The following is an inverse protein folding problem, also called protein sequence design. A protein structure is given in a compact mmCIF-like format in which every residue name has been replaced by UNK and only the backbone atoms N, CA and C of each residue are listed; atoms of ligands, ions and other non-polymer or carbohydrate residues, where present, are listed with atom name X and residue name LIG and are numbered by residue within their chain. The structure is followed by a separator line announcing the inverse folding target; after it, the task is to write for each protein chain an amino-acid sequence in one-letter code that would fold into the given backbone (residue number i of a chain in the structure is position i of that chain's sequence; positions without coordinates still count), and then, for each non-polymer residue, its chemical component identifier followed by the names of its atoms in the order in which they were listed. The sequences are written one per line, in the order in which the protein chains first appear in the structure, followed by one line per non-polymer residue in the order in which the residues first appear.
data_IF_941442522150
#
_entry.id   IF_941442522150
#
_cell.length_a   1.000
_cell.length_b   1.000
_cell.length_c   1.000
_cell.angle_alpha   90.00
_cell.angle_beta   90.00
_cell.angle_gamma   90.00
#
_symmetry.space_group_name_H-M   'P 1'
#
loop_
_entity.id
_entity.type
_entity.pdbx_description
1 polymer ?
#
# COMPACT_ATOMS: atom_id res chain seq x y z
N UNK A 1 -16.93 6.06 -27.12
CA UNK A 1 -15.37 5.63 -27.40
C UNK A 1 -15.26 5.72 -25.77
N UNK A 2 -14.05 5.66 -25.15
CA UNK A 2 -13.76 6.07 -23.58
C UNK A 2 -12.30 6.49 -24.37
N UNK A 3 -11.49 7.82 -23.32
CA UNK A 3 -10.73 8.27 -23.31
C UNK A 3 -9.67 8.27 -22.11
N UNK A 4 -8.90 8.67 -21.57
CA UNK A 4 -7.76 8.63 -20.71
C UNK A 4 -6.63 9.61 -20.75
N UNK A 5 -6.18 10.43 -19.65
CA UNK A 5 -5.57 11.11 -20.05
C UNK A 5 -4.13 10.45 -19.56
N UNK A 6 -3.31 10.45 -20.63
CA UNK A 6 -1.97 9.40 -21.04
C UNK A 6 -0.97 10.58 -20.76
N UNK A 7 -0.53 10.73 -19.39
CA UNK A 7 0.35 10.97 -18.70
C UNK A 7 1.92 10.21 -19.34
N UNK A 8 2.67 10.88 -19.84
CA UNK A 8 3.44 10.22 -20.51
C UNK A 8 4.53 9.32 -19.92
N UNK A 9 4.16 8.22 -19.32
CA UNK A 9 4.95 7.45 -18.94
C UNK A 9 6.60 7.62 -18.06
N UNK A 10 6.29 8.16 -17.05
CA UNK A 10 7.35 8.86 -16.56
C UNK A 10 6.66 9.04 -14.89
N UNK A 11 7.15 7.91 -14.38
CA UNK A 11 7.23 7.44 -12.81
C UNK A 11 7.56 8.34 -11.76
N UNK A 12 7.00 8.98 -10.91
CA UNK A 12 7.74 10.26 -10.26
C UNK A 12 8.79 9.64 -9.01
N UNK A 13 9.80 10.37 -8.61
CA UNK A 13 10.95 9.64 -8.06
C UNK A 13 10.51 8.57 -6.96
N UNK A 14 11.13 7.31 -7.86
CA UNK A 14 11.27 6.53 -6.59
C UNK A 14 10.10 5.57 -6.80
N UNK A 15 8.57 5.34 -7.19
CA UNK A 15 7.70 4.41 -7.73
C UNK A 15 8.05 4.00 -8.21
N UNK A 16 9.36 3.70 -9.26
CA UNK A 16 9.57 2.70 -10.21
C UNK A 16 9.88 0.91 -9.51
N UNK A 17 9.55 -0.02 -9.64
CA UNK A 17 9.42 -0.91 -9.62
C UNK A 17 11.24 -1.87 -8.66
N UNK A 18 10.80 -2.74 -7.96
CA UNK A 18 12.12 -3.65 -7.61
C UNK A 18 11.49 -4.81 -9.02
N UNK A 19 13.02 -5.44 -8.92
CA UNK A 19 13.22 -6.58 -9.77
C UNK A 19 12.66 -7.73 -8.81
N UNK A 20 11.47 -8.62 -9.12
CA UNK A 20 11.68 -10.36 -8.39
C UNK A 20 12.52 -10.69 -8.35
N UNK A 21 13.15 -11.12 -7.38
CA UNK A 21 13.97 -12.84 -7.97
C UNK A 21 12.95 -14.06 -8.29
N UNK A 22 13.56 -14.77 -9.26
CA UNK A 22 12.70 -16.01 -9.28
C UNK A 22 12.96 -17.04 -7.77
N UNK A 23 12.07 -17.61 -7.46
CA UNK A 23 11.86 -18.69 -6.85
C UNK A 23 12.42 -19.61 -7.46
N UNK A 24 13.95 -20.62 -6.48
CA UNK A 24 14.39 -21.75 -7.60
C UNK A 24 13.07 -22.29 -7.08
N UNK A 25 12.40 -23.19 -7.89
CA UNK A 25 11.66 -24.37 -7.91
C UNK A 25 12.72 -25.52 -8.24
N UNK A 26 12.22 -26.57 -7.21
CA UNK A 26 13.32 -27.55 -7.41
C UNK A 26 12.83 -28.06 -8.75
N UNK A 27 13.65 -28.51 -9.54
CA UNK A 27 13.24 -29.36 -10.75
C UNK A 27 12.60 -30.98 -10.39
N UNK A 28 11.14 -30.53 -10.83
CA UNK A 28 10.41 -31.62 -10.97
C UNK A 28 10.07 -31.74 -12.25
N UNK A 29 10.55 -33.62 -12.68
CA UNK A 29 10.42 -33.92 -14.29
C UNK A 29 8.68 -33.56 -14.87
N UNK A 30 9.03 -33.10 -15.85
CA UNK A 30 7.61 -33.21 -17.03
C UNK A 30 6.79 -35.01 -16.92
N UNK A 31 5.30 -34.50 -16.72
CA UNK A 31 4.78 -35.71 -18.06
C UNK A 31 3.28 -35.04 -18.60
N UNK A 32 3.20 -34.32 -19.76
CA UNK A 32 1.96 -35.24 -20.11
C UNK A 32 0.72 -34.85 -19.75
N UNK A 33 -0.12 -33.95 -20.46
CA UNK A 33 -0.96 -33.90 -21.62
C UNK A 33 -2.65 -34.39 -21.08
N UNK A 34 -3.95 -34.17 -21.86
CA UNK A 34 -5.15 -34.65 -21.72
C UNK A 34 -6.38 -33.51 -20.51
N UNK A 35 -7.14 -33.68 -20.78
CA UNK A 35 -7.96 -32.84 -21.85
C UNK A 35 -8.79 -31.93 -21.42
N UNK A 36 -9.70 -31.25 -23.01
CA UNK A 36 -10.78 -30.76 -22.96
C UNK A 36 -12.16 -31.59 -23.18
N UNK A 37 -13.21 -30.95 -22.63
CA UNK A 37 -14.35 -31.31 -22.89
C UNK A 37 -15.17 -30.16 -22.40
N UNK A 38 -16.42 -29.78 -23.33
CA UNK A 38 -17.60 -28.82 -22.52
C UNK A 38 -19.12 -29.90 -22.51
N UNK A 39 -20.22 -29.30 -21.34
CA UNK A 39 -20.97 -29.92 -21.04
C UNK A 39 -22.31 -29.02 -20.49
N UNK A 40 -23.21 -28.79 -21.46
CA UNK A 40 -24.51 -28.03 -21.53
C UNK A 40 -25.42 -29.74 -20.88
N UNK A 41 -26.83 -29.56 -20.25
CA UNK A 41 -27.32 -28.36 -20.42
C UNK A 41 -28.71 -28.62 -19.35
N UNK A 42 -29.96 -27.67 -18.73
CA UNK A 42 -31.14 -27.48 -18.50
C UNK A 42 -31.21 -26.99 -16.91
N UNK A 43 -32.04 -26.20 -16.85
CA UNK A 43 -33.39 -26.28 -15.45
C UNK A 43 -34.39 -27.46 -15.57
N UNK A 44 -35.40 -27.35 -14.39
CA UNK A 44 -36.48 -26.88 -15.04
C UNK A 44 -36.61 -25.95 -13.81
N UNK A 45 -37.84 -25.30 -13.70
CA UNK A 45 -38.07 -23.78 -12.83
C UNK A 45 -39.85 -24.53 -12.60
N UNK A 46 -40.10 -23.51 -11.09
CA UNK A 46 -41.12 -23.50 -10.99
C UNK A 46 -41.46 -22.23 -9.77
N UNK A 47 -41.58 -21.01 -10.24
CA UNK A 47 -42.75 -20.07 -9.84
C UNK A 47 -42.46 -19.38 -8.44
N UNK A 48 -42.62 -18.07 -7.83
CA UNK A 48 -43.19 -16.91 -7.42
C UNK A 48 -43.82 -17.86 -6.11
N UNK A 49 -44.12 -16.73 -4.52
CA UNK A 49 -44.57 -15.59 -4.69
C UNK A 49 -43.84 -14.86 -3.37
N UNK A 50 -44.10 -13.63 -3.15
CA UNK A 50 -43.73 -12.43 -2.36
C UNK A 50 -45.25 -11.93 -1.63
N UNK A 51 -45.01 -11.52 -0.33
CA UNK A 51 -44.86 -10.45 -0.36
C UNK A 51 -44.90 -9.72 1.57
N UNK A 52 -43.85 -8.71 1.70
CA UNK A 52 -44.24 -8.05 3.38
C UNK A 52 -43.58 -8.18 4.16
N UNK A 53 -42.90 -6.72 5.08
CA UNK A 53 -42.85 -6.69 6.38
C UNK A 53 -43.91 -6.25 7.14
N UNK A 54 -43.60 -6.19 8.83
CA UNK A 54 -43.17 -4.75 8.92
C UNK A 54 -42.50 -4.99 10.64
N UNK A 55 -41.92 -3.94 11.31
CA UNK A 55 -41.21 -3.64 11.88
C UNK A 55 -42.05 -3.56 13.09
N UNK A 56 -41.04 -3.27 14.60
CA UNK A 56 -41.86 -3.23 15.47
C UNK A 56 -40.16 -2.11 16.55
N UNK A 57 -40.63 -1.69 17.70
CA UNK A 57 -39.53 -1.08 18.79
C UNK A 57 -39.80 -0.56 19.83
N UNK A 58 -39.07 0.15 20.82
CA UNK A 58 -38.98 0.76 22.47
C UNK A 58 -39.56 -0.19 23.14
N UNK A 59 -39.02 0.33 24.78
CA UNK A 59 -38.39 0.45 25.29
C UNK A 59 -37.13 0.01 26.48
N UNK A 60 -37.39 -0.09 28.00
CA UNK A 60 -36.96 1.10 28.16
C UNK A 60 -35.66 1.20 29.68
N UNK A 61 -35.65 2.06 30.49
CA UNK A 61 -34.52 1.84 31.32
C UNK A 61 -35.13 2.44 32.78
N UNK A 62 -34.74 2.64 34.18
CA UNK A 62 -33.88 2.33 34.55
C UNK A 62 -33.48 1.63 36.21
N UNK A 63 -32.88 1.92 37.34
CA UNK A 63 -31.63 2.37 37.65
C UNK A 63 -30.94 1.83 38.83
N UNK A 64 -29.58 1.72 39.53
CA UNK A 64 -29.03 2.00 40.31
C UNK A 64 -28.51 1.09 41.78
N UNK A 65 -27.64 1.43 42.22
CA UNK A 65 -26.81 2.25 42.79
C UNK A 65 -25.23 2.28 43.13
N UNK A 66 -24.27 2.84 42.88
CA UNK A 66 -23.56 3.41 43.87
C UNK A 66 -22.00 2.44 43.75
N UNK A 67 -20.53 3.17 43.59
CA UNK A 67 -19.46 2.95 43.97
C UNK A 67 -18.66 2.21 44.38
N UNK A 68 -17.32 2.17 44.79
CA UNK A 68 -16.88 3.83 44.84
C UNK A 68 -15.33 3.40 44.18
N UNK A 69 -14.30 4.32 44.56
CA UNK A 69 -13.09 5.21 43.36
C UNK A 69 -12.00 4.09 43.22
N UNK A 70 -11.13 4.37 42.13
CA UNK A 70 -10.19 3.42 41.79
C UNK A 70 -8.81 4.22 40.96
N UNK A 71 -7.85 4.07 41.35
CA UNK A 71 -7.28 5.47 40.93
C UNK A 71 -6.60 5.38 39.19
N UNK A 72 -6.70 6.28 38.65
CA UNK A 72 -6.28 6.78 37.16
C UNK A 72 -5.01 6.73 36.97
N UNK A 73 -3.79 6.19 36.43
CA UNK A 73 -3.05 6.50 35.49
C UNK A 73 -3.29 7.34 34.75
N UNK A 74 -2.21 7.98 33.82
CA UNK A 74 -2.03 9.10 33.08
C UNK A 74 -2.58 8.11 31.75
N UNK A 75 -3.81 8.62 31.21
CA UNK A 75 -4.00 8.13 29.83
C UNK A 75 -3.33 8.13 28.85
N UNK A 76 -2.72 7.22 27.50
CA UNK A 76 -2.08 7.43 26.69
C UNK A 76 -3.08 8.52 25.66
N UNK A 77 -2.87 9.66 25.10
CA UNK A 77 -3.77 10.09 24.45
C UNK A 77 -4.69 9.19 23.27
N UNK A 78 -6.11 9.17 23.52
CA UNK A 78 -6.84 8.29 22.24
C UNK A 78 -6.47 8.38 20.72
N UNK A 79 -6.15 6.88 20.47
CA UNK A 79 -5.77 7.46 19.04
C UNK A 79 -7.04 7.72 17.41
N UNK A 80 -8.01 7.97 18.24
CA UNK A 80 -9.19 8.26 17.38
C UNK A 80 -8.63 9.64 16.90
N UNK A 81 -8.19 10.48 18.09
CA UNK A 81 -8.17 11.73 17.53
C UNK A 81 -7.35 12.09 16.16
N UNK A 82 -6.13 11.47 15.99
CA UNK A 82 -5.52 12.16 14.88
C UNK A 82 -6.20 11.39 13.34
N UNK A 83 -7.24 9.83 13.55
CA UNK A 83 -8.09 9.79 12.57
C UNK A 83 -9.08 11.22 12.22
N UNK A 84 -10.09 11.05 12.87
CA UNK A 84 -10.95 12.33 13.09
C UNK A 84 -10.03 13.29 11.98
N UNK A 85 -8.98 14.23 12.85
CA UNK A 85 -8.27 15.18 12.32
C UNK A 85 -8.02 14.74 10.72
N UNK A 86 -7.26 14.02 10.10
CA UNK A 86 -7.12 13.14 9.05
C UNK A 86 -8.06 13.38 7.77
N UNK A 87 -9.62 13.00 8.76
CA UNK A 87 -11.13 13.10 7.40
C UNK A 87 -11.43 14.41 7.56
N UNK A 88 -11.36 15.10 8.54
CA UNK A 88 -11.58 16.18 8.51
C UNK A 88 -10.59 17.36 7.62
N UNK A 89 -9.11 17.08 7.29
CA UNK A 89 -8.62 17.62 6.38
C UNK A 89 -8.43 17.15 5.14
N UNK A 90 -9.31 15.97 5.05
CA UNK A 90 -9.43 14.98 3.83
C UNK A 90 -10.67 16.02 3.05
N UNK A 91 -11.71 16.48 4.07
CA UNK A 91 -12.58 16.74 3.23
C UNK A 91 -12.47 17.98 2.71
N UNK A 92 -11.96 19.11 3.64
CA UNK A 92 -11.42 20.15 2.61
C UNK A 92 -10.68 20.23 1.65
N UNK A 93 -10.18 19.12 1.66
CA UNK A 93 -9.39 19.16 0.47
C UNK A 93 -9.98 18.57 -1.07
N UNK A 94 -11.74 18.14 -0.29
CA UNK A 94 -12.74 17.78 -1.24
C UNK A 94 -13.13 19.04 -1.74
N UNK A 95 -13.70 19.63 -0.52
CA UNK A 95 -14.13 20.94 -0.90
C UNK A 95 -13.78 21.78 -1.76
N UNK A 96 -12.44 22.14 -1.09
CA UNK A 96 -11.93 22.77 -2.50
C UNK A 96 -11.60 22.53 -3.72
N UNK A 97 -11.10 21.39 -4.11
CA UNK A 97 -11.11 20.88 -5.37
C UNK A 97 -12.55 20.96 -6.12
N UNK A 98 -13.83 20.85 -5.40
CA UNK A 98 -15.31 21.13 -5.85
C UNK A 98 -14.97 22.52 -6.11
N UNK A 99 -14.87 23.43 -4.97
CA UNK A 99 -15.00 24.96 -5.68
C UNK A 99 -14.19 25.13 -6.77
N UNK A 100 -13.10 24.94 -7.18
CA UNK A 100 -11.85 25.05 -7.90
C UNK A 100 -12.20 24.79 -9.82
N UNK A 101 -12.60 23.51 -9.17
CA UNK A 101 -13.44 22.64 -10.76
C UNK A 101 -14.46 23.81 -11.30
N UNK A 102 -15.56 24.00 -10.24
CA UNK A 102 -16.42 25.14 -10.60
C UNK A 102 -16.31 26.85 -10.71
N UNK A 103 -15.06 27.04 -10.46
CA UNK A 103 -14.49 28.66 -10.91
C UNK A 103 -13.63 28.36 -11.70
N UNK A 104 -12.84 27.42 -12.25
CA UNK A 104 -11.92 27.01 -13.34
C UNK A 104 -13.02 26.99 -14.49
N UNK A 105 -14.36 26.04 -14.51
CA UNK A 105 -14.75 25.93 -15.62
C UNK A 105 -15.60 26.96 -15.79
N UNK A 106 -16.24 27.88 -15.06
CA UNK A 106 -16.49 28.98 -15.35
C UNK A 106 -16.29 30.01 -15.52
N UNK A 107 -15.02 30.42 -15.43
CA UNK A 107 -13.68 31.53 -15.51
C UNK A 107 -13.11 31.12 -17.35
N UNK A 108 -12.56 29.76 -16.92
CA UNK A 108 -11.35 29.81 -17.96
C UNK A 108 -12.00 28.61 -19.60
N UNK A 109 -12.98 27.42 -18.73
CA UNK A 109 -13.62 26.88 -19.63
C UNK A 109 -15.36 28.02 -20.16
N UNK A 110 -15.31 28.60 -19.81
CA UNK A 110 -17.15 28.94 -20.12
C UNK A 110 -17.44 27.85 -19.98
N UNK A 111 -18.02 26.91 -18.68
CA UNK A 111 -19.09 26.31 -18.78
C UNK A 111 -19.00 24.77 -19.39
N UNK A 112 -17.89 25.22 -20.87
CA UNK A 112 -17.57 23.87 -21.55
C UNK A 112 -17.20 22.48 -20.74
N UNK A 113 -17.03 22.36 -19.84
CA UNK A 113 -17.39 20.88 -19.34
C UNK A 113 -18.14 20.90 -18.44
N UNK A 114 -19.12 19.57 -18.30
CA UNK A 114 -20.02 19.37 -17.95
C UNK A 114 -20.03 19.33 -16.46
N UNK A 115 -21.25 19.86 -16.16
CA UNK A 115 -21.32 20.24 -14.37
C UNK A 115 -21.73 18.90 -13.61
N UNK A 116 -22.04 17.65 -14.75
CA UNK A 116 -21.55 16.07 -13.77
C UNK A 116 -20.71 15.65 -14.01
N UNK A 117 -19.13 16.24 -13.65
CA UNK A 117 -18.20 15.92 -13.79
C UNK A 117 -17.60 15.17 -12.24
N UNK A 118 -17.04 14.19 -12.78
CA UNK A 118 -16.75 13.73 -10.96
C UNK A 118 -15.48 13.82 -10.94
N UNK A 119 -15.30 14.02 -9.56
CA UNK A 119 -14.08 14.40 -9.23
C UNK A 119 -13.74 12.96 -8.13
N UNK A 120 -12.98 12.03 -8.75
CA UNK A 120 -13.13 10.75 -7.76
C UNK A 120 -11.60 10.31 -7.35
N UNK A 121 -11.76 10.56 -5.59
CA UNK A 121 -10.54 10.65 -4.87
C UNK A 121 -10.31 9.26 -4.43
N UNK A 122 -8.89 8.42 -5.24
CA UNK A 122 -8.42 7.01 -5.32
C UNK A 122 -7.56 6.96 -4.12
N UNK A 123 -7.49 6.01 -3.26
CA UNK A 123 -6.60 5.55 -2.05
C UNK A 123 -5.95 4.76 -2.99
N UNK A 124 -5.73 4.13 -4.41
CA UNK A 124 -5.47 3.21 -4.95
C UNK A 124 -4.45 3.92 -6.40
N UNK A 125 -4.67 4.94 -6.53
CA UNK A 125 -3.85 5.99 -7.43
C UNK A 125 -2.82 6.16 -7.19
N UNK A 126 -1.67 5.71 -7.09
CA UNK A 126 -0.47 5.54 -6.64
C UNK A 126 1.04 5.85 -7.70
N UNK A 127 0.89 6.43 -8.56
CA UNK A 127 1.75 6.34 -9.46
C UNK A 127 1.53 7.29 -10.60
N UNK A 128 0.49 8.65 -10.52
CA UNK A 128 0.62 9.31 -11.00
C UNK A 128 -0.49 10.57 -10.22
N UNK A 129 -0.59 11.65 -10.37
CA UNK A 129 -1.59 12.45 -9.26
C UNK A 129 -2.82 12.54 -9.92
N UNK A 130 -3.25 12.89 -11.00
CA UNK A 130 -4.45 13.11 -11.72
C UNK A 130 -4.26 12.11 -12.74
N UNK A 131 -6.15 11.37 -13.25
CA UNK A 131 -6.41 11.07 -14.65
C UNK A 131 -7.72 11.90 -15.30
N UNK A 132 -7.83 12.45 -16.12
CA UNK A 132 -9.11 13.13 -16.83
C UNK A 132 -9.30 12.02 -17.57
N UNK A 133 -10.83 11.38 -17.15
CA UNK A 133 -11.64 10.00 -18.67
C UNK A 133 -13.01 10.86 -18.82
N UNK A 134 -12.82 10.55 -20.22
CA UNK A 134 -14.14 10.56 -20.96
C UNK A 134 -14.65 9.85 -21.61
N UNK A 135 -15.71 9.58 -21.47
CA UNK A 135 -16.59 8.60 -22.15
C UNK A 135 -17.78 9.61 -23.20
N UNK A 136 -17.89 8.70 -24.16
CA UNK A 136 -19.11 9.07 -25.17
C UNK A 136 -19.83 7.98 -25.60
N UNK A 137 -21.25 7.44 -25.38
CA UNK A 137 -21.78 6.47 -25.98
C UNK A 137 -22.03 6.46 -26.91
N UNK A 138 -23.03 5.49 -27.63
CA UNK A 138 -23.58 5.81 -28.86
C UNK A 138 -24.82 6.07 -29.17
N UNK A 139 -25.52 6.31 -28.16
CA UNK A 139 -26.20 7.22 -27.70
C UNK A 139 -26.26 8.97 -27.74
N UNK A 140 -25.05 9.36 -27.63
CA UNK A 140 -24.01 10.59 -27.65
C UNK A 140 -24.04 10.74 -26.18
N UNK A 141 -24.67 10.10 -24.78
CA UNK A 141 -24.60 10.09 -23.64
C UNK A 141 -23.29 10.51 -23.17
N UNK A 142 -22.61 11.44 -22.92
CA UNK A 142 -21.22 11.66 -22.35
C UNK A 142 -21.01 11.67 -21.11
N UNK A 143 -20.25 11.33 -20.38
CA UNK A 143 -19.71 11.58 -19.37
C UNK A 143 -18.10 11.80 -18.94
N UNK A 144 -17.79 12.83 -17.80
CA UNK A 144 -16.77 13.21 -17.43
C UNK A 144 -15.97 12.66 -16.00
N UNK A 145 -14.83 12.46 -15.66
CA UNK A 145 -14.73 11.74 -14.80
C UNK A 145 -12.75 12.47 -14.44
N UNK A 146 -13.04 13.01 -12.94
CA UNK A 146 -11.22 13.32 -12.83
C UNK A 146 -10.63 12.21 -11.42
N UNK A 147 -9.95 11.88 -12.34
CA UNK A 147 -9.72 10.78 -10.56
C UNK A 147 -8.20 11.35 -10.15
N UNK A 148 -8.36 11.25 -8.46
CA UNK A 148 -7.17 12.60 -7.86
C UNK A 148 -6.48 11.40 -6.70
N UNK A 149 -5.27 11.77 -6.76
CA UNK A 149 -4.85 10.66 -6.21
C UNK A 149 -4.68 11.31 -4.08
N UNK A 150 -5.32 11.06 -3.36
CA UNK A 150 -5.55 10.95 -2.27
C UNK A 150 -4.50 10.99 -1.39
N UNK A 151 -3.29 10.08 -2.14
CA UNK A 151 -2.09 9.87 -1.64
C UNK A 151 -0.63 10.63 -1.30
N UNK A 152 -1.17 11.67 -2.54
CA UNK A 152 -0.34 12.46 -3.56
C UNK A 152 -0.69 13.89 -3.36
N UNK A 153 -1.69 14.37 -3.24
CA UNK A 153 -2.39 15.35 -3.40
C UNK A 153 -2.93 15.75 -1.60
N UNK A 154 -1.97 15.81 -1.24
CA UNK A 154 -1.38 16.35 0.23
C UNK A 154 -1.66 17.86 0.70
N UNK A 155 -1.66 18.41 -0.23
CA UNK A 155 -1.58 19.54 -0.08
C UNK A 155 -2.79 20.32 -1.01
N UNK A 156 -3.41 22.07 -1.19
CA UNK A 156 -4.09 22.53 -2.05
C UNK A 156 -3.04 22.77 -3.09
N UNK A 157 -1.50 23.25 -3.32
CA UNK A 157 -0.78 23.54 -4.27
C UNK A 157 -0.72 22.40 -5.02
N UNK A 158 -0.74 21.08 -4.54
CA UNK A 158 -0.75 20.12 -5.32
C UNK A 158 -2.30 19.88 -6.04
N UNK A 159 -3.05 20.11 -5.72
CA UNK A 159 -4.57 19.91 -6.13
C UNK A 159 -4.99 21.06 -7.25
N UNK A 160 -4.23 22.13 -7.08
CA UNK A 160 -4.83 23.04 -7.73
C UNK A 160 -4.23 22.80 -9.68
N UNK A 161 -2.74 22.66 -8.69
CA UNK A 161 -2.03 22.44 -10.27
C UNK A 161 -2.24 21.14 -11.42
N UNK A 162 -2.47 20.37 -10.35
CA UNK A 162 -3.20 18.80 -11.00
C UNK A 162 -4.84 18.83 -11.50
N UNK A 163 -5.63 19.36 -10.40
CA UNK A 163 -7.14 19.68 -11.05
C UNK A 163 -6.97 19.85 -12.09
N UNK A 164 -6.06 21.65 -12.61
CA UNK A 164 -5.89 22.39 -13.53
C UNK A 164 -5.36 21.86 -14.52
N UNK A 165 -4.43 20.55 -14.79
CA UNK A 165 -4.27 20.00 -15.71
C UNK A 165 -4.86 18.99 -16.37
N UNK A 166 -5.62 18.31 -15.57
CA UNK A 166 -6.53 16.99 -15.78
C UNK A 166 -8.10 17.89 -16.62
N UNK A 167 -8.25 19.14 -16.07
CA UNK A 167 -9.41 20.11 -16.57
C UNK A 167 -8.93 20.44 -18.25
N UNK A 168 -7.70 20.66 -18.38
CA UNK A 168 -7.30 21.05 -19.58
C UNK A 168 -6.93 19.92 -20.74
N UNK A 169 -6.96 18.02 -20.05
CA UNK A 169 -7.24 17.18 -21.26
C UNK A 169 -8.68 17.13 -20.98
N UNK A 170 -9.77 16.94 -20.04
CA UNK A 170 -11.16 17.15 -20.53
C UNK A 170 -11.72 18.21 -21.50
N UNK A 171 -10.95 19.55 -21.82
CA UNK A 171 -11.07 21.45 -22.08
C UNK A 171 -11.01 21.08 -24.04
N UNK A 172 -9.88 20.11 -24.01
CA UNK A 172 -9.31 19.65 -25.48
C UNK A 172 -10.32 18.72 -26.15
N UNK A 173 -11.04 17.73 -25.33
CA UNK A 173 -11.36 16.46 -25.81
C UNK A 173 -12.68 16.72 -26.10
N UNK A 174 -13.12 17.91 -25.28
CA UNK A 174 -14.69 18.06 -24.91
C UNK A 174 -14.99 19.79 -25.89
N UNK A 175 -14.28 20.40 -25.91
CA UNK A 175 -14.51 21.77 -25.67
C UNK A 175 -13.94 21.89 -27.64
N UNK A 176 -12.92 21.69 -27.40
CA UNK A 176 -12.01 21.32 -29.52
C UNK A 176 -12.17 20.15 -30.11
N UNK A 177 -12.92 19.46 -29.20
CA UNK A 177 -13.46 17.91 -30.10
C UNK A 177 -11.95 17.02 -30.60
N UNK A 178 -10.68 17.20 -29.99
CA UNK A 178 -9.71 16.48 -30.93
C UNK A 178 -9.37 15.70 -29.58
N UNK A 179 -9.56 14.46 -29.42
CA UNK A 179 -9.69 13.04 -28.84
C UNK A 179 -8.68 12.43 -28.83
N UNK A 180 -7.70 12.82 -29.56
CA UNK A 180 -5.83 11.81 -29.34
C UNK A 180 -5.00 12.99 -29.21
N UNK A 181 -5.41 14.39 -28.63
CA UNK A 181 -4.38 14.96 -28.53
C UNK A 181 -3.79 14.42 -26.95
N UNK A 182 -2.81 14.79 -26.30
CA UNK A 182 -2.27 14.41 -24.58
C UNK A 182 -2.17 16.12 -24.35
N UNK A 183 -0.65 16.23 -24.16
CA UNK A 183 -0.26 17.44 -23.89
C UNK A 183 0.05 18.68 -25.65
N UNK A 184 -0.59 18.70 -26.47
CA UNK A 184 -0.68 19.23 -27.63
C UNK A 184 -0.65 20.82 -27.79
N UNK A 185 -1.23 21.17 -28.23
CA UNK A 185 -1.51 22.81 -29.04
C UNK A 185 -2.62 23.19 -28.28
N UNK A 186 -3.92 22.33 -28.19
CA UNK A 186 -5.20 22.52 -27.50
C UNK A 186 -4.73 22.67 -25.75
N UNK A 187 -4.07 21.45 -25.47
CA UNK A 187 -4.21 21.22 -24.18
C UNK A 187 -3.15 22.22 -24.15
N UNK A 188 -1.84 22.29 -24.63
CA UNK A 188 -0.82 24.25 -23.90
C UNK A 188 -2.31 24.78 -23.79
N UNK A 189 -2.60 25.70 -24.86
CA UNK A 189 -3.84 26.72 -25.26
C UNK A 189 -4.62 26.85 -24.01
N UNK A 190 -5.53 25.85 -23.31
CA UNK A 190 -5.90 25.96 -22.22
C UNK A 190 -5.14 25.96 -20.94
N UNK A 191 -3.96 25.12 -20.50
CA UNK A 191 -2.87 25.55 -19.77
C UNK A 191 -2.61 26.56 -19.81
N UNK A 192 -2.27 27.80 -20.69
CA UNK A 192 -1.58 28.75 -20.88
C UNK A 192 -3.09 29.88 -20.35
N UNK A 193 -4.38 29.41 -21.06
CA UNK A 193 -5.43 30.47 -20.38
C UNK A 193 -5.70 30.60 -18.72
N UNK A 194 -5.62 29.26 -18.15
CA UNK A 194 -5.69 28.96 -16.60
C UNK A 194 -4.63 29.86 -16.26
N UNK A 195 -3.12 29.15 -16.52
CA UNK A 195 -2.24 30.08 -15.91
C UNK A 195 -2.30 31.88 -16.16
N UNK A 196 -2.99 32.51 -17.10
CA UNK A 196 -3.02 33.41 -17.40
C UNK A 196 -4.45 34.31 -16.35
N UNK A 197 -5.20 33.44 -16.09
CA UNK A 197 -5.99 33.85 -15.69
C UNK A 197 -5.98 33.80 -13.42
N UNK A 198 -5.00 32.49 -13.77
CA UNK A 198 -4.63 32.34 -12.31
C UNK A 198 -3.18 32.12 -12.25
N UNK A 199 -2.43 33.10 -11.69
CA UNK A 199 -1.10 33.31 -11.65
C UNK A 199 -0.39 32.37 -10.51
N UNK A 200 -1.00 31.76 -9.67
CA UNK A 200 -0.57 31.24 -8.70
C UNK A 200 -0.92 29.70 -9.31
N UNK A 201 -1.28 28.77 -10.33
CA UNK A 201 -1.40 27.94 -10.93
C UNK A 201 -0.51 27.17 -11.75
N UNK A 202 -0.08 26.58 -11.56
CA UNK A 202 1.27 25.87 -12.30
C UNK A 202 1.10 24.51 -12.64
N UNK A 203 0.99 24.86 -14.80
CA UNK A 203 0.54 23.79 -15.39
C UNK A 203 1.49 23.70 -16.56
N UNK A 204 2.21 22.18 -15.75
CA UNK A 204 3.20 21.46 -16.56
C UNK A 204 3.12 19.76 -17.23
N UNK A 205 3.40 19.82 -18.29
CA UNK A 205 3.28 18.33 -18.82
C UNK A 205 3.35 17.59 -18.20
N UNK A 206 3.84 17.88 -16.84
CA UNK A 206 4.29 16.59 -16.19
C UNK A 206 3.97 16.91 -14.94
N UNK A 207 3.58 16.51 -13.77
CA UNK A 207 3.25 16.89 -12.82
C UNK A 207 5.08 16.94 -11.97
N UNK A 208 5.59 17.95 -11.42
CA UNK A 208 6.45 18.27 -10.61
C UNK A 208 7.38 18.28 -9.53
N UNK A 209 6.74 17.64 -8.66
CA UNK A 209 6.86 17.72 -7.22
C UNK A 209 7.11 16.82 -6.60
N UNK A 210 8.20 16.75 -5.91
CA UNK A 210 8.51 15.10 -4.68
C UNK A 210 7.55 14.34 -4.01
N UNK A 211 7.17 13.48 -4.37
CA UNK A 211 6.10 13.00 -3.94
C UNK A 211 6.72 12.12 -2.28
N UNK A 212 6.26 12.24 -0.56
CA UNK A 212 6.77 11.90 0.38
C UNK A 212 5.98 10.68 0.31
N UNK A 213 7.34 9.41 0.29
CA UNK A 213 6.90 8.13 0.67
C UNK A 213 7.31 7.60 1.99
N UNK A 214 6.29 7.25 2.87
CA UNK A 214 6.20 6.78 4.33
C UNK A 214 7.06 5.59 4.12
N UNK A 215 7.52 4.68 3.15
CA UNK A 215 8.19 4.12 3.01
C UNK A 215 9.11 3.48 2.14
N UNK A 216 10.69 4.23 2.18
CA UNK A 216 12.04 4.42 1.45
C UNK A 216 12.50 3.04 1.38
N UNK A 217 13.04 2.76 0.54
CA UNK A 217 14.36 1.82 0.23
C UNK A 217 15.16 2.28 -0.51
N UNK A 218 16.49 2.13 -0.34
CA UNK A 218 17.68 2.41 -1.04
C UNK A 218 18.24 1.61 -1.89
N UNK A 219 18.90 1.55 -2.94
CA UNK A 219 19.82 0.37 -3.33
C UNK A 219 21.35 0.85 -2.65
N UNK A 220 21.67 -0.22 -2.39
CA UNK A 220 23.37 -0.89 -1.82
C UNK A 220 24.60 -0.78 -2.84
N UNK A 221 24.49 -0.47 -3.92
CA UNK A 221 24.89 -0.68 -5.17
C UNK A 221 24.92 0.56 -6.14
N UNK A 222 23.84 1.29 -6.10
CA UNK A 222 23.62 1.83 -7.40
C UNK A 222 22.41 3.48 -6.53
N UNK A 223 22.78 3.22 -5.74
CA UNK A 223 21.85 4.38 -4.73
C UNK A 223 20.56 5.05 -4.67
N UNK A 224 19.93 3.94 -5.72
CA UNK A 224 18.44 4.50 -6.63
C UNK A 224 17.20 4.00 -5.20
N UNK A 225 16.49 5.07 -5.20
CA UNK A 225 15.38 4.70 -3.89
C UNK A 225 14.37 4.55 -4.60
N UNK A 226 13.58 3.66 -3.86
CA UNK A 226 12.43 3.29 -3.97
C UNK A 226 11.49 3.96 -3.12
N UNK A 227 10.86 4.81 -3.31
CA UNK A 227 9.30 5.23 -2.11
C UNK A 227 8.05 4.37 -2.51
N UNK A 228 7.54 3.92 -1.45
CA UNK A 228 6.66 3.30 -0.70
C UNK A 228 5.33 3.87 -0.38
N UNK A 229 4.14 3.62 -0.43
CA UNK A 229 3.34 3.76 0.51
C UNK A 229 2.44 2.79 1.42
N UNK A 230 3.15 1.67 1.29
CA UNK A 230 2.92 0.46 1.96
C UNK A 230 4.77 -0.28 2.17
N UNK A 231 4.85 -1.19 3.65
CA UNK A 231 6.20 -2.05 3.81
C UNK A 231 5.92 -3.48 2.75
N UNK A 232 5.71 -2.69 1.56
CA UNK A 232 5.75 -4.03 0.39
C UNK A 232 6.82 -4.53 -0.58
N UNK A 233 8.28 -4.06 -0.11
CA UNK A 233 9.22 -4.57 -0.76
C UNK A 233 9.64 -5.26 0.36
N UNK A 234 9.89 -6.54 0.13
CA UNK A 234 10.78 -8.31 0.27
C UNK A 234 12.13 -7.89 0.13
N UNK A 235 12.91 -7.49 1.01
CA UNK A 235 14.44 -7.51 -0.01
C UNK A 235 15.32 -8.85 0.07
N UNK A 236 14.60 -9.77 0.94
CA UNK A 236 14.28 -11.49 0.58
C UNK A 236 14.28 -11.98 -1.03
N UNK A 237 12.93 -11.25 -1.44
CA UNK A 237 12.31 -11.64 -2.55
C UNK A 237 12.59 -10.76 -3.51
N UNK A 238 13.22 -8.89 -3.56
CA UNK A 238 13.30 -8.01 -4.37
C UNK A 238 14.78 -7.97 -4.62
N UNK A 239 15.23 -7.23 -5.39
CA UNK A 239 16.29 -7.01 -5.67
C UNK A 239 15.87 -5.37 -6.74
N UNK A 240 17.20 -4.42 -6.65
CA UNK A 240 16.62 -3.27 -7.81
C UNK A 240 16.84 -3.91 -9.17
N UNK A 241 15.20 -2.35 -9.55
CA UNK A 241 15.13 -3.09 -10.62
C UNK A 241 16.23 -2.32 -11.98
N UNK A 242 17.07 -1.48 -11.31
CA UNK A 242 17.76 -0.76 -12.39
C UNK A 242 19.00 -1.77 -12.70
N UNK A 243 20.24 -1.74 -11.50
CA UNK A 243 21.39 -2.80 -11.34
C UNK A 243 21.47 -4.27 -11.43
N UNK A 244 19.85 -4.68 -11.00
CA UNK A 244 19.66 -6.02 -10.98
C UNK A 244 20.20 -6.73 -9.67
N UNK A 245 21.11 -6.32 -9.17
CA UNK A 245 21.80 -7.09 -8.12
C UNK A 245 21.72 -6.54 -7.12
N UNK A 246 21.63 -5.48 -6.60
CA UNK A 246 22.27 -4.51 -5.22
C UNK A 246 20.90 -4.74 -4.72
N UNK A 247 20.65 -5.11 -3.43
CA UNK A 247 19.26 -5.36 -2.41
C UNK A 247 19.30 -3.91 -2.28
N UNK A 248 17.86 -4.23 -1.46
CA UNK A 248 17.33 -2.97 -1.00
C UNK A 248 17.23 -2.88 0.72
N UNK A 249 18.07 -2.06 1.09
CA UNK A 249 17.64 -1.49 2.48
C UNK A 249 16.96 -0.76 2.77
N UNK A 250 16.17 -0.65 4.18
CA UNK A 250 14.82 0.45 4.56
C UNK A 250 15.29 1.80 4.89
N UNK A 251 15.29 3.34 4.46
CA UNK A 251 15.66 4.54 5.01
C UNK A 251 14.31 5.19 6.33
N UNK A 252 13.63 3.80 6.36
CA UNK A 252 12.83 3.92 7.38
C UNK A 252 12.90 3.11 8.67
N UNK A 253 12.33 3.79 10.11
CA UNK A 253 12.20 2.60 11.23
C UNK A 253 11.41 1.07 10.98
N UNK A 254 12.55 0.18 11.15
CA UNK A 254 11.90 -0.95 11.00
C UNK A 254 12.62 -1.09 12.53
N UNK A 255 11.72 -1.27 13.28
CA UNK A 255 10.98 -2.42 14.98
C UNK A 255 11.25 -3.37 15.00
N UNK A 256 12.62 -3.75 15.53
CA UNK A 256 12.84 -5.65 15.27
C UNK A 256 12.10 -6.29 16.13
N UNK A 257 10.88 -6.87 15.62
CA UNK A 257 10.27 -8.13 16.22
C UNK A 257 11.18 -8.85 16.83
N UNK A 258 11.67 -8.92 18.31
CA UNK A 258 11.97 -9.89 19.08
C UNK A 258 11.26 -10.92 18.53
N UNK A 259 11.84 -12.52 18.51
CA UNK A 259 11.38 -13.37 18.45
C UNK A 259 10.52 -13.79 19.30
N UNK A 260 8.98 -13.72 18.97
CA UNK A 260 7.87 -14.38 19.74
C UNK A 260 8.31 -15.62 20.09
N UNK A 261 8.67 -16.21 21.25
CA UNK A 261 8.89 -16.91 22.24
C UNK A 261 7.69 -18.15 21.91
N UNK A 262 7.79 -19.48 21.34
CA UNK A 262 6.16 -20.04 21.56
C UNK A 262 5.90 -20.54 23.03
N UNK A 263 4.37 -19.95 22.68
CA UNK A 263 3.78 -19.95 24.53
C UNK A 263 3.57 -21.81 24.28
N UNK A 264 4.19 -22.65 25.06
CA UNK A 264 4.19 -23.94 25.74
C UNK A 264 3.45 -24.09 26.61
N UNK A 265 2.28 -24.74 25.98
CA UNK A 265 0.89 -24.45 27.30
C UNK A 265 0.75 -24.94 28.45
N UNK A 266 1.30 -24.16 29.10
CA UNK A 266 1.86 -25.10 31.05
C UNK A 266 0.23 -25.35 31.69
N UNK A 267 -0.89 -26.47 30.49
CA UNK A 267 -1.78 -27.80 31.09
C UNK A 267 -0.99 -29.15 31.14
N UNK A 268 -0.31 -29.42 32.10
CA UNK A 268 0.35 -31.09 32.75
C UNK A 268 0.42 -31.12 33.88
N UNK A 269 -0.04 -30.77 34.52
CA UNK A 269 0.32 -31.08 35.86
C UNK A 269 -0.97 -31.19 36.92
N UNK A 270 -1.39 -32.53 37.30
CA UNK A 270 -1.57 -33.03 38.41
C UNK A 270 -2.83 -32.81 38.95
N UNK A 271 -4.07 -33.75 39.47
CA UNK A 271 -4.57 -34.50 40.25
C UNK A 271 -5.76 -35.08 39.87
N UNK A 272 -5.58 -36.52 39.96
CA UNK A 272 -6.58 -37.12 40.38
C UNK A 272 -6.18 -38.42 41.55
N UNK A 273 -6.70 -38.24 42.78
CA UNK A 273 -6.42 -39.00 44.28
C UNK A 273 -7.59 -39.77 43.56
N UNK A 274 -6.76 -41.35 44.34
CA UNK A 274 -7.15 -42.35 45.16
C UNK A 274 -6.63 -43.12 45.09
N UNK A 275 -6.53 -44.35 46.15
CA UNK A 275 -5.72 -45.53 47.05
C UNK A 275 -7.20 -45.98 48.05
N UNK A 276 -6.68 -47.57 48.80
CA UNK A 276 -5.65 -48.02 48.69
C UNK A 276 -5.74 -49.70 48.33
N UNK A 277 -4.20 -50.53 47.86
CA UNK A 277 -4.17 -51.68 48.67
C UNK A 277 -2.73 -52.09 48.94
N UNK A 278 -2.45 -52.58 50.51
CA UNK A 278 -1.66 -53.48 50.42
C UNK A 278 -0.20 -53.96 49.98
N UNK A 279 0.85 -54.00 51.30
CA UNK A 279 1.74 -54.78 51.38
C UNK A 279 2.41 -55.31 50.64
N UNK A 280 3.83 -55.15 50.46
CA UNK A 280 4.68 -56.27 50.79
C UNK A 280 5.94 -55.41 50.93
N UNK A 281 7.58 -55.60 52.07
CA UNK A 281 8.87 -55.36 52.29
C UNK A 281 9.69 -56.21 51.44
N UNK A 282 10.88 -55.68 50.99
CA UNK A 282 12.37 -56.23 51.47
C UNK A 282 13.31 -54.95 51.03
N UNK A 283 14.03 -54.38 52.21
CA UNK A 283 15.06 -53.86 52.20
C UNK A 283 16.77 -55.33 51.63
N UNK A 284 17.66 -55.12 51.61
CA UNK A 284 18.52 -53.72 51.49
C UNK A 284 19.03 -54.00 50.34
N UNK A 285 20.55 -53.07 49.64
CA UNK A 285 21.54 -53.08 49.93
C UNK A 285 22.94 -52.85 48.60
N UNK A 286 23.95 -51.94 48.88
CA UNK A 286 25.34 -51.90 48.97
C UNK A 286 25.25 -51.29 47.28
N UNK A 287 26.55 -51.00 46.01
CA UNK A 287 27.56 -50.22 47.10
C UNK A 287 28.93 -50.38 45.74
N UNK A 288 29.73 -49.14 45.96
CA UNK A 288 30.95 -48.86 45.15
C UNK A 288 30.71 -49.04 43.88
N UNK A 289 31.70 -48.49 42.83
CA UNK A 289 33.15 -47.40 42.68
C UNK A 289 33.10 -46.52 41.55
N UNK A 290 32.95 -45.51 40.98
CA UNK A 290 35.09 -44.96 41.06
C UNK A 290 35.30 -45.50 39.71
N UNK A 291 35.88 -44.51 39.11
CA UNK A 291 36.78 -44.11 38.35
C UNK A 291 36.18 -43.53 36.79
N UNK A 292 36.93 -42.54 36.79
CA UNK A 292 38.17 -41.23 36.62
C UNK A 292 39.22 -41.34 35.85
N UNK A 293 38.61 -40.65 34.68
CA UNK A 293 39.71 -40.03 33.59
C UNK A 293 39.32 -39.18 33.30
N UNK A 294 39.31 -37.26 33.31
CA UNK A 294 40.56 -36.79 32.73
C UNK A 294 40.79 -36.81 31.23
N UNK A 295 40.22 -35.47 30.63
CA UNK A 295 41.08 -34.46 30.11
C UNK A 295 42.44 -34.63 29.44
N UNK A 296 42.94 -33.78 28.42
CA UNK A 296 42.38 -32.25 28.57
C UNK A 296 42.88 -31.76 27.06
N UNK A 297 43.37 -30.45 26.85
CA UNK A 297 43.20 -29.48 26.00
C UNK A 297 44.68 -28.82 25.07
N UNK A 298 44.27 -28.49 23.78
CA UNK A 298 45.23 -27.14 23.24
C UNK A 298 46.17 -27.85 22.20
N UNK A 299 46.47 -26.91 21.53
CA UNK A 299 47.91 -26.19 20.85
C UNK A 299 47.86 -25.74 19.99
N UNK A 300 48.77 -24.21 20.05
CA UNK A 300 48.78 -23.43 18.70
C UNK A 300 50.13 -24.10 17.54
N UNK A 301 49.88 -23.44 16.61
CA UNK A 301 51.32 -22.96 15.90
C UNK A 301 50.49 -21.93 14.89
N UNK A 302 52.18 -21.19 14.72
CA UNK A 302 51.95 -19.69 13.88
C UNK A 302 53.11 -19.98 12.77
N UNK A 303 52.73 -19.37 11.52
CA UNK A 303 53.12 -19.51 10.62
C UNK A 303 53.58 -17.74 9.84
N UNK A 304 54.72 -16.92 9.86
CA UNK A 304 54.76 -16.00 9.92
C UNK A 304 55.45 -15.81 7.96
N UNK A 305 55.04 -14.73 6.72
CA UNK A 305 55.43 -14.41 5.60
C UNK A 305 55.46 -13.56 5.47
N UNK A 306 56.38 -12.75 5.44
CA UNK A 306 56.47 -10.70 4.22
C UNK A 306 57.15 -11.19 3.36
N UNK A 307 56.80 -10.45 2.18
CA UNK A 307 57.45 -9.77 1.09
C UNK A 307 57.27 -8.88 0.66
N UNK A 308 57.75 -7.82 0.55
CA UNK A 308 57.61 -6.60 -0.44
C UNK A 308 57.73 -6.54 -1.85
N UNK A 309 57.33 -6.01 -2.67
CA UNK A 309 57.65 -5.93 -4.41
C UNK A 309 56.72 -5.01 -5.04
N UNK A 310 57.54 -4.27 -5.40
CA UNK A 310 56.40 -2.64 -6.13
C UNK A 310 57.64 -2.30 -7.21
N UNK A 311 57.14 -2.62 -8.18
CA UNK A 311 57.24 -1.95 -9.48
C UNK A 311 56.37 -1.65 -10.24
N UNK A 312 56.67 -0.48 -11.01
CA UNK A 312 55.62 0.23 -11.98
C UNK A 312 56.74 1.02 -13.27
N UNK A 313 55.78 0.72 -14.67
CA UNK A 313 56.38 1.47 -15.32
C UNK A 313 55.66 1.80 -16.74
N UNK A 314 55.85 2.48 -17.39
CA UNK A 314 54.99 2.86 -18.64
C UNK A 314 54.05 1.57 -19.32
#
# INVERSE_FOLDING_TARGET
MVIHSADGRNEPKGSSKPTRTPKKTPQGTLNTQADIQLGVDKHPNFEQTAPSTPNKSVSDIPPAPSHPSSRQKPSGTPRSGKKVQLAAEQEKRHEYAVSLFNDLNRTVFKNGLPEDTKLNWNKRLLTTAGRAKWHRSREGVQTAEIELAEKILDCEERIRNTLSHEMCHLASWIIDSEFKEGHGKFWKSWASKVMKMYPHIEISTRHNYDISYPFEWKCEQCDKIYGRFSKSIRPDECLCGVCKVGKLVPLFSTANRTPKTPKTSRMAAIKSQDSPCSIRQTDPDKDKQRETYFVDSDSDVEALGLALGATSVS
#
